data_IF_965424316370
#
_entry.id   IF_965424316370
#
_cell.length_a   1.000
_cell.length_b   1.000
_cell.length_c   1.000
_cell.angle_alpha   90.00
_cell.angle_beta   90.00
_cell.angle_gamma   90.00
#
_symmetry.space_group_name_H-M   'P 1'
#
loop_
_entity.id
_entity.type
_entity.pdbx_description
1 polymer ?
#
# COMPACT_ATOMS: atom_id res chain seq x y z
N UNK A 1 -3.62 20.79 -6.89
CA UNK A 1 -3.63 21.30 -5.72
C UNK A 1 -3.59 20.37 -4.69
N UNK A 2 -2.85 19.61 -4.33
CA UNK A 2 -3.28 19.21 -3.02
C UNK A 2 -3.72 19.95 -1.98
N UNK A 3 -5.47 19.33 -1.31
CA UNK A 3 -5.87 20.34 -0.31
C UNK A 3 -4.61 20.69 0.92
N UNK A 4 -4.67 21.94 1.28
CA UNK A 4 -4.34 22.24 2.17
C UNK A 4 -4.81 21.82 3.64
N UNK A 5 -3.52 20.91 4.33
CA UNK A 5 -3.84 20.10 5.63
C UNK A 5 -4.04 20.86 7.12
N UNK A 6 -5.25 20.26 7.47
CA UNK A 6 -5.75 21.03 8.72
C UNK A 6 -4.91 20.60 10.16
N UNK A 7 -4.37 21.58 10.83
CA UNK A 7 -3.53 20.97 11.94
C UNK A 7 -3.90 21.48 13.30
N UNK A 8 -4.07 21.09 14.42
CA UNK A 8 -4.61 21.93 15.62
C UNK A 8 -3.23 23.30 16.14
N UNK A 9 -2.20 23.09 16.13
CA UNK A 9 -0.65 23.76 15.85
C UNK A 9 -0.84 24.66 14.93
N UNK A 10 -0.28 26.07 15.82
CA UNK A 10 -0.04 27.33 14.77
C UNK A 10 1.22 27.36 14.13
N UNK A 11 2.09 26.76 14.57
CA UNK A 11 3.23 26.67 14.18
C UNK A 11 4.00 25.18 14.67
N UNK A 12 4.98 24.36 13.71
CA UNK A 12 6.20 23.60 14.16
C UNK A 12 6.99 23.48 15.23
N UNK A 13 7.00 24.69 15.62
CA UNK A 13 7.51 25.30 17.19
C UNK A 13 6.64 24.83 18.33
N UNK A 14 5.35 24.44 18.21
CA UNK A 14 4.27 24.42 19.01
C UNK A 14 3.75 23.05 19.34
N UNK A 15 4.70 22.22 18.13
CA UNK A 15 4.08 20.83 17.76
C UNK A 15 5.81 20.55 18.91
N UNK A 16 6.73 21.06 18.08
CA UNK A 16 8.14 20.34 19.02
C UNK A 16 8.21 20.96 20.50
N UNK A 17 7.42 22.00 21.18
CA UNK A 17 7.82 22.02 22.71
C UNK A 17 6.41 21.10 22.81
N UNK A 18 5.32 21.10 22.82
CA UNK A 18 5.07 19.53 23.31
C UNK A 18 5.52 18.25 23.04
N UNK A 19 6.51 17.92 21.97
CA UNK A 19 7.15 16.86 21.87
C UNK A 19 7.77 16.65 23.14
N UNK A 20 8.64 17.99 23.01
CA UNK A 20 9.43 18.06 24.39
C UNK A 20 9.04 17.40 26.03
N UNK A 21 7.94 18.77 26.39
CA UNK A 21 7.31 18.12 27.41
C UNK A 21 6.68 16.87 27.58
N UNK A 22 6.76 15.92 26.79
CA UNK A 22 6.27 14.64 26.64
C UNK A 22 7.07 13.79 27.03
N UNK A 23 8.63 13.77 26.52
CA UNK A 23 9.30 12.89 26.15
C UNK A 23 11.02 13.20 26.29
N UNK A 24 11.17 14.49 27.06
CA UNK A 24 12.43 14.96 27.86
C UNK A 24 13.01 14.71 29.12
N UNK A 25 11.73 14.43 29.78
CA UNK A 25 11.96 13.81 31.09
C UNK A 25 10.70 12.86 31.23
N UNK A 26 11.34 11.23 31.65
CA UNK A 26 10.35 10.77 32.07
C UNK A 26 9.48 10.79 33.56
N UNK A 27 10.01 11.42 34.40
CA UNK A 27 10.19 11.35 35.79
C UNK A 27 9.19 12.62 36.01
N UNK A 28 9.21 13.78 35.29
CA UNK A 28 8.98 14.98 35.73
C UNK A 28 7.43 14.94 35.01
N UNK A 29 6.25 15.47 36.20
CA UNK A 29 5.14 15.11 35.68
C UNK A 29 4.43 16.72 35.39
N UNK A 30 5.05 17.39 35.78
CA UNK A 30 5.11 19.04 35.80
C UNK A 30 4.56 19.49 33.88
N UNK A 31 5.31 19.14 32.93
CA UNK A 31 5.51 19.29 31.51
C UNK A 31 4.65 18.24 31.11
N UNK A 32 4.46 17.24 31.48
CA UNK A 32 3.43 16.35 30.85
C UNK A 32 1.72 16.71 31.35
N UNK A 33 1.47 17.43 32.77
CA UNK A 33 0.48 17.93 32.52
C UNK A 33 0.01 18.85 32.16
N UNK A 34 0.70 19.51 31.39
CA UNK A 34 1.25 20.59 30.24
C UNK A 34 0.79 20.28 29.06
N UNK A 35 1.17 19.37 28.81
CA UNK A 35 1.00 18.52 27.03
C UNK A 35 -0.29 18.20 27.26
N UNK A 36 -0.28 17.49 28.45
CA UNK A 36 -2.21 16.78 28.47
C UNK A 36 -3.40 17.94 28.38
N UNK A 37 -3.35 19.04 28.87
CA UNK A 37 -4.17 20.58 28.90
C UNK A 37 -4.16 21.04 27.47
N UNK A 38 -2.88 21.11 26.77
CA UNK A 38 -2.55 21.81 25.37
C UNK A 38 -3.65 20.46 24.84
N UNK A 39 -3.06 19.18 24.27
CA UNK A 39 -3.35 18.10 23.46
C UNK A 39 -5.27 18.24 24.19
N UNK A 40 -6.06 18.16 25.20
CA UNK A 40 -7.44 17.89 25.75
C UNK A 40 -8.09 19.57 25.10
N UNK A 41 -7.23 21.06 25.09
CA UNK A 41 -7.59 21.47 24.43
C UNK A 41 -7.89 21.68 22.89
N UNK A 42 -6.63 21.09 22.15
CA UNK A 42 -6.68 21.09 20.58
C UNK A 42 -7.89 20.05 20.36
N UNK A 43 -8.16 19.10 21.29
CA UNK A 43 -9.14 18.15 20.73
C UNK A 43 -11.00 18.27 20.84
N UNK A 44 -10.51 19.92 21.66
CA UNK A 44 -12.25 20.09 21.65
C UNK A 44 -12.14 21.04 20.49
N UNK A 45 -11.39 21.86 20.06
CA UNK A 45 -11.59 22.44 18.65
C UNK A 45 -11.17 22.24 17.18
N UNK A 46 -10.69 21.17 17.30
CA UNK A 46 -10.41 20.24 15.97
C UNK A 46 -10.29 18.85 15.94
N UNK A 47 -10.54 18.11 15.23
CA UNK A 47 -10.12 16.52 15.02
C UNK A 47 -8.17 16.31 15.19
N UNK A 48 -8.16 15.13 16.16
CA UNK A 48 -6.70 15.48 16.63
C UNK A 48 -6.47 13.97 15.99
N UNK A 49 -5.28 14.29 15.06
CA UNK A 49 -4.54 13.02 14.57
C UNK A 49 -4.36 11.59 15.88
N UNK A 50 -5.24 10.45 15.06
CA UNK A 50 -5.14 9.41 16.18
C UNK A 50 -3.69 9.07 16.76
N UNK A 51 -2.97 9.53 16.49
CA UNK A 51 -1.55 10.18 16.94
C UNK A 51 -1.38 10.35 17.97
N UNK A 52 -1.62 11.89 17.92
CA UNK A 52 -1.91 12.55 19.41
C UNK A 52 -3.27 11.92 20.01
N UNK A 53 -4.13 11.16 20.06
CA UNK A 53 -5.26 10.74 20.61
C UNK A 53 -4.07 9.60 21.69
N UNK A 54 -3.64 8.54 20.80
CA UNK A 54 -3.34 7.65 21.48
C UNK A 54 -2.23 8.05 22.71
N UNK A 55 -1.25 9.17 22.29
CA UNK A 55 -0.24 9.71 23.16
C UNK A 55 -1.41 10.08 24.02
N UNK A 56 -2.05 11.06 23.94
CA UNK A 56 -2.72 11.81 25.40
C UNK A 56 -3.45 10.62 26.23
N UNK A 57 -3.75 9.79 25.39
CA UNK A 57 -4.63 8.54 26.38
C UNK A 57 -4.20 8.32 27.39
N UNK A 58 -2.09 7.59 26.93
CA UNK A 58 -1.29 7.44 27.77
C UNK A 58 -0.67 8.04 28.67
N UNK A 59 -0.45 9.68 28.42
CA UNK A 59 -0.32 10.38 29.69
C UNK A 59 -1.60 10.56 30.71
N UNK A 60 -2.62 10.58 30.21
CA UNK A 60 -3.69 10.51 31.32
C UNK A 60 -3.72 9.37 31.82
N UNK A 61 -3.17 8.28 31.62
CA UNK A 61 -2.94 7.05 32.42
C UNK A 61 -2.06 7.11 33.20
N UNK A 62 -0.66 7.48 32.85
CA UNK A 62 0.68 7.59 33.14
C UNK A 62 0.69 8.62 34.77
N UNK A 63 -0.13 9.74 34.31
CA UNK A 63 -0.02 10.79 35.35
C UNK A 63 -0.89 10.69 36.59
N UNK A 64 -2.24 9.50 35.83
CA UNK A 64 -3.40 8.84 36.83
C UNK A 64 -2.49 8.07 38.01
N UNK A 65 -1.54 6.65 37.47
CA UNK A 65 -0.64 6.24 37.56
C UNK A 65 0.27 6.60 38.69
N UNK A 66 0.56 8.00 38.86
CA UNK A 66 1.66 8.18 39.42
C UNK A 66 1.10 8.75 41.04
N UNK A 67 0.08 8.79 41.10
CA UNK A 67 -0.86 9.28 42.17
C UNK A 67 -0.33 8.48 43.21
N UNK A 68 0.18 8.63 44.03
CA UNK A 68 0.56 7.32 45.22
C UNK A 68 -0.60 6.72 46.26
N UNK A 69 -2.18 7.61 45.86
CA UNK A 69 -3.36 7.40 46.22
C UNK A 69 -4.23 6.29 45.92
N UNK A 70 -4.12 6.02 44.29
CA UNK A 70 -4.98 5.24 43.38
C UNK A 70 -4.31 3.91 43.23
N UNK A 71 -3.04 3.71 43.57
CA UNK A 71 -2.36 2.54 43.67
C UNK A 71 -3.39 1.32 44.20
N UNK A 72 -4.27 1.82 45.02
CA UNK A 72 -5.36 0.63 46.03
C UNK A 72 -6.27 0.26 44.83
N UNK A 73 -6.67 0.42 43.53
CA UNK A 73 -7.10 0.06 42.84
C UNK A 73 -6.71 -0.30 41.20
N UNK A 74 -6.12 -0.96 41.32
CA UNK A 74 -4.93 -1.72 40.64
C UNK A 74 -6.04 -2.37 39.63
N UNK A 75 -7.04 -2.71 39.45
CA UNK A 75 -8.05 -2.89 38.42
C UNK A 75 -8.32 -1.67 37.08
N UNK A 76 -8.35 -0.20 37.65
CA UNK A 76 -8.98 0.73 37.05
C UNK A 76 -7.58 1.20 36.34
N UNK A 77 -6.93 0.97 36.78
CA UNK A 77 -5.75 1.22 35.79
C UNK A 77 -5.13 0.28 34.98
N UNK A 78 -5.37 -0.19 35.56
CA UNK A 78 -5.03 -1.94 34.20
C UNK A 78 -6.23 -1.84 33.21
N UNK A 79 -7.27 -1.53 33.12
CA UNK A 79 -8.59 -1.04 32.41
C UNK A 79 -7.94 -0.08 31.76
N UNK A 80 -7.34 0.63 32.02
CA UNK A 80 -7.18 2.41 31.42
C UNK A 80 -5.80 1.95 30.49
N UNK A 81 -4.56 1.31 30.87
CA UNK A 81 -3.82 1.14 30.26
C UNK A 81 -3.81 0.16 29.04
N UNK A 82 -4.98 -0.66 29.16
CA UNK A 82 -5.40 -1.75 28.42
C UNK A 82 -6.37 -1.13 27.41
N UNK A 83 -6.86 -0.18 27.39
CA UNK A 83 -8.34 0.87 26.74
C UNK A 83 -6.89 1.34 25.94
N UNK A 84 -6.14 1.99 26.18
CA UNK A 84 -4.96 2.80 26.00
C UNK A 84 -4.52 2.31 24.42
N UNK A 85 -3.93 0.92 25.09
CA UNK A 85 -3.44 0.17 23.75
C UNK A 85 -4.10 -0.27 22.68
N UNK A 86 -5.00 -0.93 22.96
CA UNK A 86 -6.44 -1.73 22.38
C UNK A 86 -6.68 -0.29 21.59
N UNK A 87 -7.04 0.96 21.37
CA UNK A 87 -7.13 1.60 20.76
C UNK A 87 -6.20 2.51 20.22
N UNK A 88 -5.07 2.55 20.80
CA UNK A 88 -3.53 2.39 19.51
C UNK A 88 -3.68 1.58 18.52
N UNK A 89 -3.46 0.29 18.53
CA UNK A 89 -3.22 -0.78 17.74
C UNK A 89 -4.64 -0.89 16.78
N UNK A 90 -5.83 -0.74 17.54
CA UNK A 90 -6.60 -0.69 15.86
C UNK A 90 -6.78 0.71 15.58
N UNK A 91 -7.05 1.50 15.91
CA UNK A 91 -6.70 2.46 15.02
C UNK A 91 -5.12 2.88 14.50
N UNK A 92 -4.10 2.20 14.14
CA UNK A 92 -3.30 2.27 13.39
C UNK A 92 -3.85 1.40 12.19
N UNK A 93 -4.64 -0.13 12.78
CA UNK A 93 -4.30 -1.31 11.68
C UNK A 93 -5.80 -1.44 10.79
N UNK A 94 -6.70 -0.61 11.48
CA UNK A 94 -8.38 -0.48 10.55
C UNK A 94 -7.81 0.79 9.48
N UNK A 95 -7.26 1.64 9.67
CA UNK A 95 -7.22 2.34 8.21
C UNK A 95 -6.68 1.81 7.26
N UNK A 96 -5.12 0.45 7.57
CA UNK A 96 -4.75 0.19 6.67
C UNK A 96 -5.32 -1.52 6.49
N UNK A 97 -6.33 -1.77 6.73
CA UNK A 97 -6.99 -2.67 6.34
C UNK A 97 -7.46 -2.69 4.93
N UNK A 98 -6.65 -2.88 4.04
CA UNK A 98 -6.86 -2.76 2.45
C UNK A 98 -6.87 -3.57 1.66
N UNK A 99 -7.80 -3.83 0.59
CA UNK A 99 -7.81 -4.42 -0.75
C UNK A 99 -9.37 -5.16 -0.05
N UNK A 100 -8.94 -6.45 -0.79
CA UNK A 100 -10.56 -7.02 -1.12
C UNK A 100 -10.51 -8.71 0.62
N UNK A 101 -9.16 -8.80 0.46
CA UNK A 101 -8.80 -10.15 1.37
C UNK A 101 -8.53 -9.54 2.92
N UNK A 102 -8.93 -9.72 3.96
CA UNK A 102 -9.00 -9.34 5.42
C UNK A 102 -7.26 -9.73 5.49
N UNK A 103 -6.51 -9.12 5.95
CA UNK A 103 -4.75 -9.38 6.95
C UNK A 103 -4.82 -8.95 7.98
N UNK A 104 -4.31 -10.06 8.32
CA UNK A 104 -4.12 -10.27 10.15
C UNK A 104 -3.71 -8.59 10.42
N UNK A 105 -3.84 -8.60 11.93
CA UNK A 105 -3.58 -7.40 12.88
C UNK A 105 -1.70 -7.57 12.86
N UNK A 106 -1.74 -8.79 12.94
CA UNK A 106 -0.06 -8.86 13.21
C UNK A 106 0.84 -8.48 11.78
N UNK A 107 -0.07 -9.10 10.66
CA UNK A 107 0.57 -8.53 9.28
C UNK A 107 0.90 -7.15 8.97
N UNK A 108 -0.38 -6.23 9.61
CA UNK A 108 -0.04 -5.28 8.90
C UNK A 108 1.02 -4.36 10.01
N UNK A 109 0.38 -4.84 11.05
CA UNK A 109 1.70 -3.98 12.52
C UNK A 109 3.20 -4.39 12.57
N UNK A 110 3.56 -5.44 11.96
CA UNK A 110 4.96 -6.00 11.35
C UNK A 110 5.38 -5.10 10.53
N UNK A 111 4.45 -4.80 9.65
CA UNK A 111 4.65 -3.89 7.90
C UNK A 111 4.92 -2.47 8.56
N UNK A 112 4.37 -1.94 9.56
CA UNK A 112 4.49 -0.81 10.18
C UNK A 112 5.60 -0.67 11.37
N UNK A 113 6.43 -1.36 11.88
CA UNK A 113 7.06 -1.67 12.47
C UNK A 113 6.80 -1.92 14.15
N UNK A 114 5.32 -1.87 13.84
CA UNK A 114 4.86 -1.87 15.40
C UNK A 114 5.40 -3.34 16.52
N UNK A 115 5.95 -3.54 17.55
CA UNK A 115 6.14 -4.60 18.50
C UNK A 115 5.26 -5.49 17.97
N UNK A 116 5.39 -6.62 17.37
CA UNK A 116 4.26 -7.86 17.57
C UNK A 116 3.47 -8.40 19.10
N UNK A 117 4.24 -7.90 20.43
CA UNK A 117 3.83 -8.17 21.52
C UNK A 117 2.49 -7.32 21.94
N UNK A 118 2.97 -6.04 21.26
CA UNK A 118 2.04 -5.31 22.02
C UNK A 118 0.72 -5.84 20.83
N UNK A 119 0.59 -6.34 19.74
CA UNK A 119 -0.73 -6.65 19.51
C UNK A 119 -1.03 -8.16 20.03
N UNK A 120 0.09 -8.88 20.48
CA UNK A 120 -0.49 -9.97 21.42
C UNK A 120 -1.12 -9.44 23.06
N UNK A 121 -0.29 -8.04 23.35
CA UNK A 121 -1.17 -7.54 25.31
C UNK A 121 -2.46 -7.25 24.42
N UNK A 122 -2.69 -6.65 23.72
CA UNK A 122 -4.08 -6.11 22.67
C UNK A 122 -4.99 -7.20 22.42
N UNK A 123 -4.29 -8.58 21.76
CA UNK A 123 -5.13 -9.41 22.18
C UNK A 123 -5.85 -10.13 23.35
N UNK A 124 -4.91 -10.34 23.86
CA UNK A 124 -4.97 -10.68 26.01
C UNK A 124 -5.99 -9.59 26.75
N UNK A 125 -5.52 -8.34 26.59
CA UNK A 125 -6.48 -7.78 26.99
C UNK A 125 -7.85 -7.36 26.65
N UNK A 126 -8.57 -8.51 25.39
CA UNK A 126 -10.02 -8.11 24.58
C UNK A 126 -10.32 -9.30 24.76
N UNK A 127 -9.50 -10.51 25.15
CA UNK A 127 -10.18 -11.97 24.54
C UNK A 127 -9.83 -12.51 25.81
N UNK A 128 -8.38 -12.33 26.59
CA UNK A 128 -8.05 -13.08 27.89
C UNK A 128 -8.21 -12.77 28.76
N UNK A 129 -7.43 -13.11 29.66
CA UNK A 129 -7.16 -12.60 31.17
C UNK A 129 -6.61 -11.45 30.99
N UNK A 130 -6.79 -10.20 31.60
CA UNK A 130 -6.36 -9.12 31.69
C UNK A 130 -4.60 -8.91 32.05
N UNK A 131 -4.02 -8.24 31.44
CA UNK A 131 -2.59 -8.14 31.85
C UNK A 131 -2.42 -7.76 33.05
N UNK A 132 -1.15 -8.14 33.62
CA UNK A 132 -0.64 -7.18 35.05
C UNK A 132 -0.52 -5.69 34.44
N UNK A 133 -0.08 -5.20 35.72
CA UNK A 133 -0.09 -3.06 35.28
C UNK A 133 1.69 -3.41 34.88
N UNK A 134 2.41 -4.10 35.46
CA UNK A 134 3.80 -4.36 35.25
C UNK A 134 3.80 -4.28 33.27
N UNK A 135 3.06 -5.53 33.05
CA UNK A 135 3.21 -5.79 31.33
C UNK A 135 2.26 -4.42 30.68
N UNK A 136 1.66 -3.88 31.57
CA UNK A 136 0.68 -3.08 30.88
C UNK A 136 1.06 -1.37 31.00
N UNK A 137 2.46 -1.05 32.08
CA UNK A 137 3.01 -0.30 31.77
C UNK A 137 4.23 -0.11 30.80
N UNK A 138 5.07 -1.18 31.10
CA UNK A 138 5.87 -1.43 29.47
C UNK A 138 5.11 -1.76 28.17
N UNK A 139 4.02 -2.03 27.93
CA UNK A 139 3.53 -1.90 27.14
C UNK A 139 3.07 -0.10 26.10
N UNK A 140 3.00 0.51 27.21
CA UNK A 140 2.87 2.09 27.39
C UNK A 140 3.67 2.59 26.48
N UNK A 141 5.20 2.27 27.40
CA UNK A 141 6.58 2.93 27.51
C UNK A 141 6.43 2.62 25.92
N UNK A 142 6.99 1.23 25.25
CA UNK A 142 7.10 1.01 24.39
C UNK A 142 6.02 1.90 23.19
N UNK A 143 4.48 1.87 23.52
CA UNK A 143 4.00 2.75 22.52
C UNK A 143 4.14 3.70 22.44
N UNK A 144 4.76 4.21 23.30
CA UNK A 144 4.76 6.53 23.66
C UNK A 144 6.28 6.33 22.53
N UNK A 145 7.06 4.98 22.82
CA UNK A 145 8.45 5.50 22.06
C UNK A 145 8.20 5.23 20.51
N UNK A 146 7.54 4.40 19.79
CA UNK A 146 7.03 4.18 18.80
C UNK A 146 6.45 5.26 18.26
N UNK A 147 5.44 6.02 18.76
CA UNK A 147 4.74 7.59 18.91
C UNK A 147 5.64 7.95 18.32
N UNK A 148 6.83 8.51 19.33
CA UNK A 148 7.88 8.76 19.37
C UNK A 148 8.79 9.41 18.06
N UNK A 149 8.87 7.89 17.29
CA UNK A 149 10.08 7.80 16.15
C UNK A 149 9.10 7.76 15.00
N UNK A 150 7.96 7.70 14.70
CA UNK A 150 7.01 6.82 13.52
C UNK A 150 5.94 8.28 13.41
N UNK A 151 5.69 8.93 14.19
CA UNK A 151 4.80 10.06 14.72
C UNK A 151 5.40 11.45 14.20
N UNK A 152 5.71 11.64 15.81
CA UNK A 152 6.48 13.10 16.29
C UNK A 152 7.33 13.56 15.76
N UNK A 153 8.83 12.78 15.87
CA UNK A 153 10.09 12.91 15.13
C UNK A 153 9.91 13.28 13.36
N UNK A 154 9.00 13.22 12.94
CA UNK A 154 8.80 12.75 11.30
C UNK A 154 7.93 14.09 11.46
N UNK A 155 6.72 14.32 11.86
CA UNK A 155 6.38 15.23 11.92
C UNK A 155 6.62 16.68 12.32
N UNK A 156 7.97 17.03 13.42
CA UNK A 156 8.25 17.95 13.18
C UNK A 156 9.67 18.40 12.84
N UNK A 157 10.05 17.24 11.91
CA UNK A 157 11.08 17.10 11.15
C UNK A 157 11.59 16.48 9.93
N UNK A 158 10.44 16.52 8.79
CA UNK A 158 10.16 15.44 7.56
C UNK A 158 11.47 15.61 6.81
N UNK A 159 12.79 16.50 7.27
CA UNK A 159 13.51 16.14 6.33
C UNK A 159 14.57 15.87 6.95
N UNK A 160 14.72 15.32 8.00
CA UNK A 160 15.63 14.62 8.84
C UNK A 160 15.14 13.19 9.21
N UNK A 161 14.05 12.92 8.99
CA UNK A 161 13.79 11.54 9.64
C UNK A 161 14.30 10.52 8.89
N UNK A 162 14.41 9.26 8.84
CA UNK A 162 14.74 8.07 7.65
C UNK A 162 13.44 7.74 7.78
N UNK A 163 13.23 7.96 6.34
CA UNK A 163 11.63 7.25 5.67
C UNK A 163 11.65 5.60 5.88
N UNK A 164 10.62 5.15 7.09
CA UNK A 164 10.42 3.85 7.83
C UNK A 164 10.29 2.88 6.14
N UNK A 165 11.47 2.27 6.22
CA UNK A 165 11.26 1.57 5.24
C UNK A 165 10.63 0.04 5.31
N UNK A 166 9.47 0.46 4.61
CA UNK A 166 9.05 -0.97 4.65
C UNK A 166 8.99 -1.97 3.60
N UNK A 167 9.50 -3.03 4.01
CA UNK A 167 10.06 -4.13 2.66
C UNK A 167 8.57 -5.12 2.32
N UNK A 168 8.66 -4.11 1.24
CA UNK A 168 7.63 -4.58 0.10
C UNK A 168 8.44 -5.73 -0.35
N UNK A 169 7.22 -6.99 -0.70
CA UNK A 169 8.32 -8.36 -0.85
C UNK A 169 8.50 -8.52 -2.09
N UNK A 170 8.92 -8.92 -2.96
CA UNK A 170 9.00 -9.70 -4.76
C UNK A 170 7.57 -9.82 -5.06
N UNK A 171 7.32 -10.18 -5.69
CA UNK A 171 5.66 -10.52 -6.29
C UNK A 171 6.44 -11.81 -7.24
N UNK A 172 7.08 -11.52 -7.86
CA UNK A 172 7.54 -12.30 -9.11
C UNK A 172 7.65 -14.33 -8.31
N UNK A 173 7.77 -14.48 -7.72
CA UNK A 173 7.55 -15.43 -7.17
C UNK A 173 6.10 -16.36 -7.23
N UNK A 174 5.33 -15.30 -6.72
CA UNK A 174 4.22 -15.73 -6.75
C UNK A 174 3.32 -16.12 -8.02
N UNK A 175 3.88 -14.92 -8.95
CA UNK A 175 3.32 -15.22 -10.62
C UNK A 175 4.05 -16.32 -10.99
N UNK A 176 5.23 -16.77 -10.40
CA UNK A 176 6.08 -18.05 -11.36
C UNK A 176 5.02 -18.76 -10.32
N UNK A 177 5.17 -19.60 -9.75
CA UNK A 177 4.02 -20.50 -8.91
C UNK A 177 2.95 -20.22 -9.72
N UNK A 178 2.02 -19.21 -9.57
CA UNK A 178 0.71 -19.47 -10.18
C UNK A 178 0.61 -19.81 -11.33
N UNK A 179 1.99 -19.05 -12.56
CA UNK A 179 2.25 -20.11 -13.93
C UNK A 179 2.16 -21.43 -14.06
N UNK A 180 3.30 -21.88 -12.92
CA UNK A 180 3.32 -23.46 -13.05
C UNK A 180 2.41 -24.21 -12.78
N UNK A 181 1.41 -23.64 -12.03
CA UNK A 181 0.27 -24.68 -11.43
C UNK A 181 -0.65 -24.80 -12.50
N UNK A 182 -1.08 -23.11 -13.60
CA UNK A 182 -2.22 -23.19 -14.21
C UNK A 182 -1.02 -24.14 -15.76
N UNK A 183 0.31 -23.84 -15.51
CA UNK A 183 0.50 -24.85 -16.75
C UNK A 183 0.39 -26.37 -16.78
N UNK A 184 0.58 -26.82 -15.59
CA UNK A 184 0.36 -28.21 -15.37
C UNK A 184 -1.21 -28.67 -15.75
N UNK A 185 -2.18 -27.64 -15.44
CA UNK A 185 -3.17 -28.07 -15.27
C UNK A 185 -4.36 -28.02 -16.43
N UNK A 186 -3.44 -26.73 -17.87
CA UNK A 186 -3.70 -27.30 -18.98
C UNK A 186 -3.23 -28.25 -19.67
N UNK A 187 -1.78 -29.02 -19.47
CA UNK A 187 -1.19 -30.22 -19.83
C UNK A 187 -2.21 -31.19 -19.21
N UNK A 188 -3.03 -31.40 -18.43
CA UNK A 188 -3.22 -32.44 -17.17
C UNK A 188 -4.35 -31.97 -16.70
N UNK A 189 -5.61 -32.09 -17.40
CA UNK A 189 -7.01 -31.77 -17.21
C UNK A 189 -7.42 -32.38 -15.77
N UNK A 190 -6.33 -33.91 -15.27
CA UNK A 190 -6.96 -34.53 -14.14
C UNK A 190 -6.71 -33.67 -12.88
N UNK A 191 -5.71 -33.01 -13.03
CA UNK A 191 -4.75 -32.07 -11.99
C UNK A 191 -5.90 -30.76 -11.57
N UNK A 192 -6.85 -30.62 -12.31
CA UNK A 192 -8.29 -29.37 -12.55
C UNK A 192 -8.04 -29.18 -10.83
N UNK A 193 -8.70 -29.99 -10.60
CA UNK A 193 -9.28 -30.42 -9.15
C UNK A 193 -8.27 -30.07 -7.88
N UNK A 194 -7.39 -30.82 -8.45
CA UNK A 194 -6.18 -31.11 -7.14
C UNK A 194 -6.00 -29.80 -7.01
N UNK A 195 -5.45 -28.88 -8.09
CA UNK A 195 -4.46 -27.68 -8.16
C UNK A 195 -5.64 -26.76 -8.22
N UNK A 196 -6.92 -26.58 -7.99
CA UNK A 196 -7.85 -25.06 -8.25
C UNK A 196 -7.84 -24.42 -6.39
N UNK A 197 -7.66 -25.03 -5.71
CA UNK A 197 -6.79 -24.76 -4.13
C UNK A 197 -5.57 -23.75 -4.53
N UNK A 198 -4.90 -24.41 -4.75
CA UNK A 198 -3.43 -23.95 -4.82
C UNK A 198 -3.76 -22.37 -5.78
N UNK A 199 -4.23 -22.78 -7.00
CA UNK A 199 -4.33 -21.48 -7.71
C UNK A 199 -5.32 -20.25 -7.42
N UNK A 200 -6.15 -20.69 -6.25
CA UNK A 200 -6.96 -19.67 -5.98
C UNK A 200 -6.37 -18.88 -4.76
N UNK A 201 -5.14 -19.82 -3.99
CA UNK A 201 -4.39 -19.00 -3.21
C UNK A 201 -3.63 -18.26 -3.92
N UNK A 202 -3.02 -18.57 -4.93
CA UNK A 202 -1.81 -17.58 -5.20
C UNK A 202 -2.38 -16.34 -6.17
N UNK A 203 -4.05 -16.61 -6.73
CA UNK A 203 -4.39 -15.59 -6.96
C UNK A 203 -4.40 -14.48 -5.50
N UNK A 204 -5.46 -14.90 -4.42
CA UNK A 204 -5.30 -14.27 -3.51
C UNK A 204 -3.82 -13.77 -2.79
N UNK A 205 -2.61 -14.19 -3.07
CA UNK A 205 -1.89 -13.76 -2.74
C UNK A 205 -1.06 -12.88 -3.54
N UNK A 206 -1.44 -12.23 -4.49
CA UNK A 206 -1.48 -11.52 -5.45
C UNK A 206 -2.18 -10.10 -5.01
N UNK A 207 -3.57 -9.93 -4.38
CA UNK A 207 -4.09 -9.33 -4.27
C UNK A 207 -4.00 -8.42 -2.88
N UNK A 208 -3.04 -9.42 -2.08
CA UNK A 208 -2.39 -9.58 -0.53
C UNK A 208 -0.97 -8.65 -0.76
N UNK A 209 -0.02 -8.63 -2.24
CA UNK A 209 0.58 -8.42 -2.20
C UNK A 209 0.30 -6.60 -2.70
N UNK A 210 -0.83 -6.62 -3.79
CA UNK A 210 -1.60 -5.17 -4.02
C UNK A 210 -1.90 -4.09 -2.95
N UNK A 211 -2.60 -5.29 -1.56
CA UNK A 211 -2.76 -4.67 -0.21
C UNK A 211 -1.64 -4.20 0.25
N UNK A 212 -0.17 -4.89 0.29
CA UNK A 212 0.71 -4.44 1.23
C UNK A 212 1.64 -3.28 0.43
N UNK A 213 1.27 -3.63 -0.60
CA UNK A 213 2.17 -2.65 -1.81
C UNK A 213 1.37 -0.66 -1.33
N UNK A 214 0.16 -0.88 -1.40
CA UNK A 214 -0.53 -0.02 -0.67
C UNK A 214 -0.39 0.97 0.66
N UNK A 215 -0.21 -0.37 1.42
CA UNK A 215 0.51 0.18 3.20
C UNK A 215 1.94 0.84 2.89
N UNK A 216 2.46 0.03 2.33
CA UNK A 216 4.05 0.23 1.61
C UNK A 216 4.10 2.08 1.17
N UNK A 217 3.04 2.34 0.57
CA UNK A 217 3.41 3.74 -0.46
C UNK A 217 2.74 4.51 1.17
N UNK A 218 1.40 4.63 1.60
CA UNK A 218 1.06 5.05 2.69
C UNK A 218 2.12 5.19 3.68
N UNK A 219 2.79 4.16 3.99
CA UNK A 219 4.48 4.80 5.09
C UNK A 219 5.15 5.50 4.57
N UNK A 220 5.92 5.22 3.12
CA UNK A 220 6.59 6.18 2.61
C UNK A 220 6.34 7.39 2.29
N UNK A 221 5.10 7.77 2.28
CA UNK A 221 4.09 9.22 2.40
C UNK A 221 4.42 10.01 3.65
N UNK A 222 4.10 9.20 4.62
CA UNK A 222 3.83 9.68 5.56
C UNK A 222 2.60 9.75 6.10
N UNK A 223 1.66 9.05 5.58
CA UNK A 223 0.17 8.51 5.34
C UNK A 223 0.07 7.43 6.30
N UNK A 224 0.38 7.20 7.15
CA UNK A 224 -0.26 6.29 8.08
C UNK A 224 -1.63 6.11 8.66
N UNK A 225 -2.47 7.19 7.61
CA UNK A 225 -3.57 6.51 7.94
C UNK A 225 -4.55 7.32 9.48
N UNK A 226 -3.07 8.21 9.66
CA UNK A 226 -4.13 9.26 10.64
C UNK A 226 -4.59 10.41 10.14
N UNK A 227 -5.42 10.59 8.64
CA UNK A 227 -5.66 11.66 7.96
C UNK A 227 -7.07 10.75 7.35
N UNK A 228 -7.96 12.23 7.32
CA UNK A 228 -8.82 11.89 6.14
C UNK A 228 -8.16 11.59 4.64
N UNK A 229 -7.91 10.59 4.17
CA UNK A 229 -7.48 10.96 2.65
C UNK A 229 -9.01 10.98 1.88
N UNK A 230 -8.40 11.22 0.53
CA UNK A 230 -9.93 12.00 -0.37
C UNK A 230 -10.09 10.31 -0.91
N UNK A 231 -10.96 10.02 -1.61
CA UNK A 231 -11.04 9.21 -2.37
C UNK A 231 -10.11 9.21 -3.89
N UNK A 232 -9.69 10.33 -4.04
CA UNK A 232 -8.60 10.98 -5.18
C UNK A 232 -7.62 10.22 -5.09
N UNK A 233 -6.70 10.55 -4.13
CA UNK A 233 -5.56 10.30 -3.22
C UNK A 233 -5.98 8.70 -3.37
N UNK A 234 -6.78 8.00 -2.76
CA UNK A 234 -6.97 6.70 -2.44
C UNK A 234 -6.57 5.84 -4.40
N UNK A 235 -7.84 6.70 -5.06
CA UNK A 235 -7.53 5.86 -6.50
C UNK A 235 -5.84 6.15 -7.14
N UNK A 236 -5.34 7.17 -6.85
CA UNK A 236 -3.93 7.65 -7.11
C UNK A 236 -3.10 6.77 -6.94
N UNK A 237 -3.11 6.41 -5.46
CA UNK A 237 -2.24 5.14 -5.19
C UNK A 237 -2.19 3.86 -5.38
N UNK A 238 -3.46 3.62 -5.69
CA UNK A 238 -4.05 2.72 -6.31
C UNK A 238 -3.52 2.23 -7.88
N UNK A 239 -3.47 3.13 -8.04
CA UNK A 239 -3.05 3.48 -9.82
C UNK A 239 -1.61 2.89 -9.44
N UNK A 240 -0.80 3.91 -9.10
CA UNK A 240 0.69 3.45 -8.84
C UNK A 240 1.32 2.11 -8.27
N UNK A 241 0.58 1.64 -8.02
CA UNK A 241 0.55 0.26 -7.34
C UNK A 241 0.17 -0.76 -8.47
N UNK A 242 -0.71 -0.51 -9.39
CA UNK A 242 -0.66 -1.26 -10.27
C UNK A 242 -0.09 -1.01 -11.58
N UNK A 243 0.38 0.02 -11.72
CA UNK A 243 1.95 0.15 -12.19
C UNK A 243 2.64 -0.41 -11.83
N UNK A 244 3.05 -0.71 -10.51
CA UNK A 244 4.61 -1.51 -10.25
C UNK A 244 3.98 -3.16 -10.64
N UNK A 245 2.48 -3.52 -10.34
CA UNK A 245 2.83 -4.93 -10.38
C UNK A 245 2.24 -4.53 -12.27
N UNK A 246 2.39 -4.43 -13.18
CA UNK A 246 2.15 -4.31 -14.48
C UNK A 246 2.88 -4.37 -14.96
N UNK A 247 4.32 -4.03 -14.40
CA UNK A 247 5.88 -3.81 -14.62
C UNK A 247 6.50 -5.35 -14.68
N UNK A 248 6.24 -5.86 -13.57
CA UNK A 248 5.90 -7.36 -12.67
C UNK A 248 5.75 -8.30 -13.95
N UNK A 249 4.31 -7.89 -14.33
CA UNK A 249 3.61 -8.96 -15.47
C UNK A 249 4.42 -8.55 -16.69
N UNK A 250 4.73 -7.46 -17.10
CA UNK A 250 5.29 -7.38 -18.70
C UNK A 250 6.99 -7.76 -18.66
N UNK A 251 7.34 -8.03 -17.75
CA UNK A 251 8.51 -8.58 -17.33
C UNK A 251 9.04 -10.55 -18.50
N UNK A 252 10.14 -10.44 -18.64
CA UNK A 252 10.35 -11.80 -19.20
C UNK A 252 10.09 -12.84 -18.96
N UNK A 253 9.94 -13.75 -19.24
CA UNK A 253 9.02 -14.77 -18.02
C UNK A 253 7.88 -14.91 -17.79
N UNK A 254 7.25 -13.66 -17.54
CA UNK A 254 5.81 -13.78 -17.11
C UNK A 254 4.77 -13.78 -17.90
N UNK A 255 4.35 -12.58 -18.47
CA UNK A 255 3.51 -12.51 -19.49
C UNK A 255 4.15 -12.34 -21.02
N UNK A 256 5.14 -12.24 -21.25
CA UNK A 256 6.45 -12.48 -22.43
C UNK A 256 6.96 -13.75 -21.90
N UNK A 257 6.82 -14.96 -22.92
CA UNK A 257 7.69 -16.34 -22.57
C UNK A 257 9.45 -15.79 -22.57
N UNK A 258 10.15 -16.60 -21.75
CA UNK A 258 11.29 -16.59 -21.94
C UNK A 258 12.04 -16.55 -23.64
N UNK A 259 11.53 -17.83 -24.23
CA UNK A 259 11.98 -18.42 -25.22
C UNK A 259 11.36 -17.42 -26.32
N UNK A 260 12.32 -17.46 -27.59
CA UNK A 260 11.97 -16.50 -28.69
C UNK A 260 11.03 -17.85 -29.30
N UNK A 261 11.18 -18.89 -29.53
CA UNK A 261 10.96 -20.21 -29.92
C UNK A 261 9.01 -20.38 -29.65
N UNK A 262 8.61 -19.57 -28.41
CA UNK A 262 7.12 -19.22 -27.75
C UNK A 262 6.99 -18.01 -28.18
N UNK A 263 6.88 -17.09 -28.83
CA UNK A 263 6.87 -15.62 -29.34
C UNK A 263 6.55 -15.81 -30.80
N UNK A 264 6.13 -16.63 -31.22
CA UNK A 264 5.85 -16.84 -32.82
C UNK A 264 4.52 -16.66 -32.95
N UNK A 265 4.31 -15.59 -33.71
CA UNK A 265 2.84 -15.63 -33.75
C UNK A 265 2.43 -15.90 -35.14
N UNK A 266 1.28 -16.21 -35.75
CA UNK A 266 0.34 -16.53 -36.75
C UNK A 266 0.03 -15.36 -37.45
N UNK A 267 0.31 -15.16 -38.77
CA UNK A 267 -0.07 -13.84 -39.66
C UNK A 267 -1.47 -13.73 -39.47
N UNK A 268 -2.26 -14.15 -39.33
CA UNK A 268 -3.88 -14.48 -39.12
C UNK A 268 -4.41 -13.72 -38.56
N UNK A 269 -3.85 -13.64 -36.70
CA UNK A 269 -4.62 -12.77 -36.22
C UNK A 269 -3.06 -11.88 -35.31
N UNK A 270 -3.51 -11.00 -34.52
CA UNK A 270 -2.28 -9.90 -33.89
C UNK A 270 -3.21 -9.73 -32.39
N UNK A 271 -2.98 -11.23 -31.82
CA UNK A 271 -3.71 -11.59 -30.21
C UNK A 271 -2.23 -12.29 -30.06
N UNK A 272 -2.09 -12.30 -28.86
CA UNK A 272 -0.94 -13.19 -28.10
C UNK A 272 -1.29 -14.86 -28.22
N UNK A 273 -0.36 -15.29 -27.89
CA UNK A 273 -0.36 -16.92 -28.10
C UNK A 273 -1.81 -17.34 -27.20
N UNK A 274 -2.69 -18.16 -27.80
CA UNK A 274 -3.91 -18.61 -27.28
C UNK A 274 -3.57 -19.52 -25.74
N UNK A 275 -1.99 -20.83 -26.27
CA UNK A 275 -1.98 -21.01 -24.81
C UNK A 275 -1.57 -19.92 -23.56
N UNK A 276 -0.86 -18.84 -24.02
CA UNK A 276 -0.60 -17.71 -23.10
C UNK A 276 -1.73 -16.81 -22.26
N UNK A 277 -2.78 -16.64 -23.41
CA UNK A 277 -4.00 -16.16 -22.99
C UNK A 277 -4.55 -17.20 -22.03
N UNK A 278 -4.58 -18.38 -22.08
CA UNK A 278 -5.19 -18.90 -21.12
C UNK A 278 -4.88 -19.54 -20.11
N UNK A 279 -3.33 -19.33 -20.07
CA UNK A 279 -2.52 -19.40 -18.90
C UNK A 279 -2.84 -18.19 -17.82
N UNK A 280 -3.01 -16.87 -18.67
CA UNK A 280 -3.15 -15.60 -17.60
C UNK A 280 -4.37 -15.51 -17.25
N UNK A 281 -5.19 -15.32 -18.42
CA UNK A 281 -6.87 -14.20 -18.81
C UNK A 281 -7.07 -15.02 -17.19
N UNK A 282 -7.28 -16.10 -16.20
CA UNK A 282 -7.64 -16.30 -15.20
C UNK A 282 -7.25 -14.91 -14.05
N UNK A 283 -6.10 -14.95 -13.88
CA UNK A 283 -5.78 -13.81 -13.10
C UNK A 283 -6.11 -12.25 -13.50
N UNK A 284 -5.65 -12.20 -15.15
CA UNK A 284 -6.03 -10.91 -15.73
C UNK A 284 -7.48 -10.64 -15.14
N UNK A 285 -8.06 -11.68 -15.82
CA UNK A 285 -9.63 -11.34 -15.62
C UNK A 285 -10.10 -10.42 -13.92
N UNK A 286 -9.74 -11.35 -12.90
CA UNK A 286 -9.95 -11.07 -11.59
C UNK A 286 -9.27 -9.85 -11.02
N UNK A 287 -8.18 -9.31 -11.48
CA UNK A 287 -7.76 -8.62 -11.18
C UNK A 287 -8.24 -6.89 -11.47
N UNK A 288 -9.24 -7.60 -12.89
CA UNK A 288 -9.98 -6.10 -13.81
C UNK A 288 -11.27 -6.08 -13.09
N UNK A 289 -11.67 -7.19 -12.97
CA UNK A 289 -12.60 -7.38 -11.91
C UNK A 289 -12.81 -6.86 -10.32
N UNK A 290 -12.03 -6.77 -9.84
CA UNK A 290 -11.35 -6.37 -8.50
C UNK A 290 -11.15 -4.88 -8.50
N UNK A 291 -9.97 -4.29 -9.57
CA UNK A 291 -9.44 -3.24 -9.79
C UNK A 291 -9.79 -2.20 -10.80
N UNK A 292 -10.66 -1.22 -11.16
CA UNK A 292 -11.64 -0.93 -12.22
C UNK A 292 -10.52 -0.41 -13.57
N UNK A 293 -9.35 -0.01 -12.90
CA UNK A 293 -8.41 1.02 -14.04
C UNK A 293 -7.22 0.33 -14.32
N UNK A 294 -7.55 -1.36 -13.85
CA UNK A 294 -6.73 -2.59 -13.81
C UNK A 294 -5.88 -2.36 -15.71
N UNK A 295 -6.97 -2.50 -16.66
CA UNK A 295 -7.04 -2.46 -18.06
C UNK A 295 -6.25 -1.30 -18.21
N UNK A 296 -7.07 0.01 -18.19
CA UNK A 296 -6.18 1.02 -18.14
C UNK A 296 -4.70 1.27 -17.99
N UNK A 297 -4.33 1.24 -16.92
CA UNK A 297 -2.82 1.37 -15.90
C UNK A 297 -1.98 0.01 -17.09
N UNK A 298 -2.95 -1.19 -16.95
CA UNK A 298 -1.95 -2.15 -18.20
C UNK A 298 -1.69 -1.95 -19.61
N UNK A 299 -2.55 -1.01 -20.11
CA UNK A 299 -2.28 -1.06 -21.54
C UNK A 299 -1.19 0.50 -21.74
N UNK A 300 -1.59 1.29 -20.92
CA UNK A 300 -0.53 2.41 -20.33
C UNK A 300 0.53 1.88 -20.47
N UNK A 301 1.01 1.05 -19.39
CA UNK A 301 2.34 0.95 -19.29
C UNK A 301 3.07 -0.23 -20.72
N UNK A 302 2.13 -0.59 -21.06
CA UNK A 302 2.71 -1.48 -22.18
C UNK A 302 2.95 -0.44 -23.57
N UNK A 303 2.62 0.75 -23.51
CA UNK A 303 2.31 1.58 -24.55
C UNK A 303 4.00 2.54 -24.12
N UNK A 304 4.04 2.72 -23.05
CA UNK A 304 5.22 3.33 -22.23
C UNK A 304 6.58 2.66 -22.36
N UNK A 305 6.30 1.21 -22.53
CA UNK A 305 7.72 0.09 -22.67
C UNK A 305 7.89 0.45 -24.15
N UNK A 306 7.10 0.56 -25.11
CA UNK A 306 7.24 0.15 -26.92
C UNK A 306 7.40 1.57 -27.24
N UNK A 307 7.57 2.95 -26.60
CA UNK A 307 7.62 4.19 -26.99
C UNK A 307 8.94 4.77 -26.61
N UNK A 308 9.51 4.33 -25.15
CA UNK A 308 10.22 4.55 -24.46
C UNK A 308 11.81 4.53 -25.49
N UNK A 309 11.51 3.47 -25.88
CA UNK A 309 13.19 2.62 -26.66
C UNK A 309 13.55 3.21 -28.17
N UNK A 310 12.61 4.16 -28.13
CA UNK A 310 12.79 4.65 -29.35
C UNK A 310 13.93 5.77 -29.67
N UNK A 311 14.19 6.49 -28.49
CA UNK A 311 15.45 7.85 -27.77
C UNK A 311 17.19 7.04 -27.50
N UNK A 312 17.15 5.70 -27.74
CA UNK A 312 18.20 5.44 -27.60
C UNK A 312 18.77 4.25 -28.44
N UNK A 313 19.07 5.08 -29.66
CA UNK A 313 20.21 4.86 -30.56
C UNK A 313 21.99 4.42 -30.44
N UNK A 314 21.53 3.12 -29.62
CA UNK A 314 23.13 2.44 -30.02
C UNK A 314 22.63 0.74 -29.88
N UNK A 315 22.69 0.73 -31.45
CA UNK A 315 23.34 -0.87 -31.85
C UNK A 315 23.21 -2.22 -31.01
N UNK A 316 22.39 -3.00 -30.92
CA UNK A 316 22.19 -4.28 -30.27
C UNK A 316 20.99 -5.09 -30.31
N UNK A 317 20.47 -5.35 -31.55
CA UNK A 317 19.20 -6.22 -31.86
C UNK A 317 18.05 -5.66 -30.90
N UNK A 318 17.04 -4.99 -31.47
CA UNK A 318 15.61 -4.28 -30.71
C UNK A 318 15.16 -6.28 -30.82
N UNK A 319 14.48 -6.40 -29.51
CA UNK A 319 13.64 -6.96 -29.27
C UNK A 319 12.14 -7.29 -29.67
N UNK A 320 12.70 -7.24 -31.25
CA UNK A 320 11.43 -7.29 -31.62
C UNK A 320 10.05 -8.48 -31.52
N UNK A 321 10.33 -9.90 -31.48
CA UNK A 321 9.65 -10.75 -30.30
C UNK A 321 9.12 -9.80 -29.33
N UNK A 322 9.94 -9.45 -28.44
CA UNK A 322 9.22 -9.30 -27.09
C UNK A 322 8.08 -8.09 -27.64
N UNK A 323 8.47 -7.04 -28.01
CA UNK A 323 7.60 -6.08 -28.33
C UNK A 323 6.75 -5.97 -29.04
N UNK A 324 6.44 -7.16 -30.06
CA UNK A 324 5.63 -7.71 -30.68
C UNK A 324 4.45 -8.44 -29.79
N UNK A 325 5.20 -9.06 -28.72
CA UNK A 325 4.46 -9.67 -28.02
C UNK A 325 3.42 -8.62 -26.43
N UNK A 326 4.39 -7.90 -26.70
CA UNK A 326 3.47 -6.42 -25.80
C UNK A 326 2.29 -6.19 -26.40
N UNK A 327 2.62 -6.17 -27.90
CA UNK A 327 1.76 -4.87 -28.43
C UNK A 327 0.44 -5.71 -28.65
N UNK A 328 0.69 -7.49 -28.77
CA UNK A 328 -0.27 -7.81 -28.93
C UNK A 328 -1.18 -8.18 -27.79
N UNK A 329 -0.35 -8.19 -26.62
CA UNK A 329 -1.20 -8.17 -25.14
C UNK A 329 -1.83 -6.86 -24.96
N UNK A 330 -1.92 -5.85 -25.50
CA UNK A 330 -2.62 -4.80 -25.61
C UNK A 330 -3.92 -4.48 -26.16
N UNK A 331 -3.44 -4.92 -27.37
CA UNK A 331 -4.47 -5.33 -28.17
C UNK A 331 -5.39 -6.51 -28.12
N UNK A 332 -5.21 -7.59 -26.93
CA UNK A 332 -6.01 -8.39 -26.26
C UNK A 332 -7.07 -7.82 -25.19
N UNK A 333 -5.90 -6.59 -24.54
CA UNK A 333 -6.82 -6.36 -22.92
C UNK A 333 -7.81 -5.09 -23.81
N UNK A 334 -7.39 -4.61 -24.88
CA UNK A 334 -8.49 -3.36 -25.69
C UNK A 334 -10.12 -4.20 -25.90
N UNK A 335 -10.07 -5.46 -26.42
CA UNK A 335 -10.62 -6.11 -27.32
C UNK A 335 -11.31 -6.92 -26.15
N UNK A 336 -10.73 -7.00 -25.10
CA UNK A 336 -11.39 -7.88 -24.14
C UNK A 336 -12.61 -7.11 -23.14
N UNK A 337 -11.70 -6.03 -23.08
CA UNK A 337 -12.49 -5.18 -22.14
C UNK A 337 -12.85 -3.67 -22.18
N UNK A 338 -12.46 -3.31 -23.56
CA UNK A 338 -13.21 -2.07 -23.76
C UNK A 338 -14.84 -2.34 -25.42
N UNK A 339 -15.21 -2.39 -24.42
CA UNK A 339 -16.85 -3.18 -24.91
C UNK A 339 -17.38 -1.92 -26.26
N UNK A 340 -17.92 -1.67 -27.41
CA UNK A 340 -18.01 -1.34 -28.13
C UNK A 340 -19.56 -0.34 -27.55
N UNK A 341 -20.58 -1.26 -26.32
CA UNK A 341 -21.68 -0.56 -25.56
C UNK A 341 -21.92 0.28 -24.32
N UNK A 342 -20.42 0.40 -23.90
CA UNK A 342 -20.19 0.99 -22.64
C UNK A 342 -20.30 2.54 -22.55
N UNK A 343 -21.39 3.30 -21.92
CA UNK A 343 -21.43 4.59 -21.60
C UNK A 343 -20.34 5.58 -20.60
N UNK A 344 -19.34 4.57 -20.41
CA UNK A 344 -17.97 4.92 -19.83
C UNK A 344 -17.09 5.93 -20.20
N UNK A 345 -17.39 7.13 -19.33
CA UNK A 345 -16.94 8.68 -19.99
C UNK A 345 -15.04 8.14 -20.23
N UNK A 346 -14.65 6.87 -20.13
CA UNK A 346 -13.14 6.53 -20.63
C UNK A 346 -12.68 5.29 -20.92
N UNK A 347 -12.47 5.30 -22.25
CA UNK A 347 -12.65 4.44 -23.12
C UNK A 347 -10.87 4.15 -23.52
N UNK A 348 -10.58 2.59 -23.22
CA UNK A 348 -9.00 2.15 -23.29
C UNK A 348 -8.80 2.95 -24.46
N UNK A 349 -9.62 2.47 -25.76
CA UNK A 349 -9.24 2.41 -27.28
C UNK A 349 -8.47 3.90 -27.07
N UNK A 350 -9.51 5.19 -26.68
CA UNK A 350 -9.75 6.66 -26.93
C UNK A 350 -7.80 6.80 -25.99
N UNK A 351 -7.93 6.38 -25.17
CA UNK A 351 -6.41 6.48 -23.90
C UNK A 351 -5.52 5.98 -24.94
N UNK A 352 -5.50 4.92 -25.16
CA UNK A 352 -4.29 4.51 -25.98
C UNK A 352 -3.94 5.41 -27.35
N UNK A 353 -5.07 5.79 -28.17
CA UNK A 353 -5.09 6.34 -29.13
C UNK A 353 -4.34 8.19 -28.63
N UNK A 354 -4.62 8.45 -27.79
CA UNK A 354 -4.33 10.03 -27.22
C UNK A 354 -2.94 9.99 -26.82
N UNK A 355 -2.14 8.72 -26.39
CA UNK A 355 -1.37 8.30 -25.88
C UNK A 355 -0.31 8.27 -27.38
N UNK A 356 -0.61 7.29 -28.34
CA UNK A 356 0.01 7.28 -29.42
C UNK A 356 0.16 8.61 -30.37
N UNK A 357 -0.99 9.21 -30.69
CA UNK A 357 -1.03 10.71 -31.32
C UNK A 357 0.24 11.81 -30.21
N UNK A 358 0.00 11.56 -29.29
CA UNK A 358 1.19 12.71 -28.65
C UNK A 358 2.41 12.35 -28.62
N UNK A 359 2.88 11.03 -28.68
CA UNK A 359 4.41 10.57 -28.95
C UNK A 359 4.40 10.42 -30.32
N UNK A 360 3.96 10.38 -31.23
CA UNK A 360 3.98 9.70 -32.95
C UNK A 360 2.96 10.92 -33.72
N UNK A 361 2.15 12.32 -33.07
CA UNK A 361 2.05 13.38 -33.82
C UNK A 361 3.54 14.44 -33.93
N UNK A 362 2.72 15.09 -34.90
CA UNK A 362 3.71 15.97 -35.64
C UNK A 362 4.24 17.14 -34.79
N UNK A 363 3.95 17.43 -33.14
CA UNK A 363 4.83 17.79 -32.57
C UNK A 363 6.23 17.69 -32.12
N UNK A 364 6.51 16.50 -32.45
CA UNK A 364 7.70 16.31 -32.16
C UNK A 364 8.93 16.03 -33.67
N UNK A 365 8.47 16.66 -34.74
CA UNK A 365 8.91 17.14 -36.21
C UNK A 365 9.25 18.14 -36.41
N UNK A 366 8.56 19.24 -35.33
CA UNK A 366 9.09 20.72 -35.64
C UNK A 366 10.08 21.27 -34.89
N UNK A 367 10.39 20.47 -33.60
CA UNK A 367 11.52 20.69 -33.25
C UNK A 367 12.60 20.40 -34.14
N UNK A 368 12.86 19.48 -34.57
CA UNK A 368 13.93 18.71 -35.06
C UNK A 368 14.23 19.52 -36.34
N UNK A 369 14.11 20.46 -37.17
CA UNK A 369 14.28 21.29 -37.99
C UNK A 369 14.60 22.95 -37.66
N UNK A 370 15.43 23.46 -36.29
CA UNK A 370 15.55 24.26 -36.10
C UNK A 370 16.41 24.58 -35.37
N UNK A 371 17.65 23.33 -34.98
CA UNK A 371 18.81 23.54 -34.77
C UNK A 371 20.29 23.41 -35.29
#
# INVERSE_FOLDING_TARGET
MQLPRRVPWTSIAELDQICTWIYEDENDLGPKILAVNKLTAWKAVTALPHAMESTLAFLVVVLDDSVPSKAAFSLSLRQNYAAAIIRLVNGLVDPLQLGVYARSIASISHQLGLPLWLVELRHASTHEDLPSLELLREGARQSMTWLLQNYWLPTINPYIAPVPQTTLRSIVPTLKEYKALLKETIRDESLRSRHKLAIANAIKDVERWIAEAKVALNVSTGDLGWENVTAVDQDAKERYVLERLSDELLAKGILVPLSKKKRTFPSDSFLPPEFSVQLWKPLLLHLQTTHPNFASVLVHRILSCLLSESDSASAGSTNSSFDACLARWAKWAIDTWDSDDSDMEVSIRKEAAVSLITVLGPGLSFARKNA
#
